data_IF_279995115874
#
_entry.id   IF_279995115874
#
_cell.length_a   1.000
_cell.length_b   1.000
_cell.length_c   1.000
_cell.angle_alpha   90.00
_cell.angle_beta   90.00
_cell.angle_gamma   90.00
#
_symmetry.space_group_name_H-M   'P 1'
#
loop_
_entity.id
_entity.type
_entity.pdbx_description
1 polymer ?
#
# COMPACT_ATOMS: atom_id res chain seq x y z
N UNK A 1 19.74 38.10 24.69
CA UNK A 1 18.94 37.43 24.94
C UNK A 1 17.91 37.34 24.60
N UNK A 2 17.33 36.66 23.41
CA UNK A 2 16.19 36.84 22.90
C UNK A 2 15.62 35.57 22.64
N UNK A 3 14.64 34.95 23.45
CA UNK A 3 14.05 33.58 23.31
C UNK A 3 13.37 33.43 22.27
N UNK A 4 13.79 32.49 21.07
CA UNK A 4 12.78 32.13 20.18
C UNK A 4 11.91 30.96 20.40
N UNK A 5 10.44 31.47 20.58
CA UNK A 5 9.48 30.90 20.65
C UNK A 5 9.12 29.94 19.48
N UNK A 6 9.75 28.96 20.12
CA UNK A 6 9.70 27.61 18.96
C UNK A 6 8.17 27.35 18.62
N UNK A 7 7.61 27.85 18.17
CA UNK A 7 6.17 27.42 16.99
C UNK A 7 6.36 26.04 16.55
N UNK A 8 5.11 24.88 17.29
CA UNK A 8 5.70 23.52 16.40
C UNK A 8 5.32 23.25 15.48
N UNK A 9 5.75 22.59 14.62
CA UNK A 9 5.13 22.29 13.28
C UNK A 9 3.66 22.38 13.02
N UNK A 10 3.20 23.21 12.66
CA UNK A 10 1.48 23.01 12.20
C UNK A 10 1.63 21.56 11.15
N UNK A 11 0.83 21.07 11.90
CA UNK A 11 0.54 19.82 10.22
C UNK A 11 -0.62 20.47 9.84
N UNK A 12 -0.20 20.16 8.14
CA UNK A 12 -1.13 21.43 7.06
C UNK A 12 -2.54 20.25 7.36
N UNK A 13 -3.82 21.14 7.67
CA UNK A 13 -5.27 20.47 8.10
C UNK A 13 -5.23 19.52 6.52
N UNK A 14 -5.19 18.73 6.14
CA UNK A 14 -5.33 18.11 5.17
C UNK A 14 -6.90 18.19 5.16
N UNK A 15 -7.02 18.92 3.85
CA UNK A 15 -8.53 18.72 3.35
C UNK A 15 -9.63 17.54 3.45
N UNK A 16 -9.18 16.41 3.40
CA UNK A 16 -9.83 14.86 3.35
C UNK A 16 -10.84 14.89 4.26
N UNK A 17 -9.83 15.60 6.02
CA UNK A 17 -10.43 15.37 6.94
C UNK A 17 -11.77 16.46 7.73
N UNK A 18 -12.27 16.91 6.27
CA UNK A 18 -13.41 18.25 6.31
C UNK A 18 -14.08 17.65 5.81
N UNK A 19 -14.30 16.33 4.89
CA UNK A 19 -15.50 15.41 4.44
C UNK A 19 -16.06 14.38 5.14
N UNK A 20 -16.87 14.63 5.59
CA UNK A 20 -17.52 13.41 6.69
C UNK A 20 -18.28 12.35 5.66
N UNK A 21 -18.85 12.92 4.34
CA UNK A 21 -19.63 12.29 3.93
C UNK A 21 -19.66 12.44 2.42
N UNK A 22 -19.29 11.80 1.81
CA UNK A 22 -18.45 11.54 0.00
C UNK A 22 -20.31 12.17 -0.85
N UNK A 23 -21.31 11.53 -0.42
CA UNK A 23 -22.34 11.51 -1.22
C UNK A 23 -22.60 13.26 -0.59
N UNK A 24 -22.14 14.09 -0.05
CA UNK A 24 -22.61 15.42 -0.02
C UNK A 24 -22.22 16.14 -1.01
N UNK A 25 -21.11 15.70 -1.35
CA UNK A 25 -19.71 16.21 -2.28
C UNK A 25 -19.97 15.77 -4.12
N UNK A 26 -20.95 14.55 -3.90
CA UNK A 26 -21.30 14.48 -5.61
C UNK A 26 -23.09 13.81 -5.35
N UNK A 27 -23.42 14.83 -6.43
CA UNK A 27 -25.04 14.83 -6.23
C UNK A 27 -25.06 13.08 -6.99
N UNK A 28 -24.61 13.17 -7.29
CA UNK A 28 -24.96 11.94 -8.41
C UNK A 28 -24.55 10.72 -7.44
N UNK A 29 -26.34 9.77 -7.18
CA UNK A 29 -26.04 8.59 -6.92
C UNK A 29 -25.28 7.52 -8.16
N UNK A 30 -24.48 6.67 -7.23
CA UNK A 30 -24.11 5.49 -8.08
C UNK A 30 -25.14 4.80 -8.25
N UNK A 31 -25.67 4.62 -9.55
CA UNK A 31 -26.57 3.52 -10.08
C UNK A 31 -26.09 2.58 -11.08
N UNK A 32 -25.69 1.05 -11.07
CA UNK A 32 -25.69 0.77 -11.84
C UNK A 32 -25.86 0.25 -13.07
N UNK A 33 -27.25 0.58 -13.48
CA UNK A 33 -27.93 0.42 -14.78
C UNK A 33 -28.23 1.55 -15.34
N UNK A 34 -27.53 2.97 -15.12
CA UNK A 34 -27.68 4.06 -15.63
C UNK A 34 -26.15 4.58 -16.07
N UNK A 35 -26.23 5.51 -17.55
CA UNK A 35 -25.77 6.02 -18.38
C UNK A 35 -24.86 6.89 -17.46
N UNK A 36 -24.73 7.31 -16.45
CA UNK A 36 -24.27 8.41 -15.34
C UNK A 36 -23.20 7.77 -15.04
N UNK A 37 -22.44 6.77 -15.06
CA UNK A 37 -21.11 6.07 -14.32
C UNK A 37 -20.16 6.93 -14.48
N UNK A 38 -19.88 7.24 -16.03
CA UNK A 38 -19.20 8.01 -16.54
C UNK A 38 -18.93 9.87 -15.73
N UNK A 39 -20.07 9.96 -15.55
CA UNK A 39 -19.94 11.63 -14.58
C UNK A 39 -19.96 11.46 -13.09
N UNK A 40 -20.50 10.29 -12.53
CA UNK A 40 -20.10 10.10 -11.56
C UNK A 40 -18.49 9.98 -11.50
N UNK A 41 -18.21 9.02 -12.30
CA UNK A 41 -16.74 8.21 -12.14
C UNK A 41 -15.54 9.83 -12.12
N UNK A 42 -16.09 10.71 -13.07
CA UNK A 42 -15.44 11.87 -13.16
C UNK A 42 -15.34 12.98 -12.23
N UNK A 43 -16.65 12.86 -11.64
CA UNK A 43 -16.82 14.02 -10.19
C UNK A 43 -16.24 12.93 -9.01
N UNK A 44 -16.13 12.07 -8.88
CA UNK A 44 -15.27 11.23 -8.20
C UNK A 44 -13.79 11.27 -7.89
N UNK A 45 -13.54 10.97 -9.28
CA UNK A 45 -11.82 12.00 -9.23
C UNK A 45 -11.68 13.40 -9.31
N UNK A 46 -12.14 14.12 -9.56
CA UNK A 46 -12.07 15.48 -8.99
C UNK A 46 -11.96 15.89 -7.68
N UNK A 47 -13.09 15.48 -6.91
CA UNK A 47 -12.71 15.33 -5.40
C UNK A 47 -11.83 14.40 -4.98
N UNK A 48 -11.16 13.31 -5.53
CA UNK A 48 -10.49 12.43 -4.72
C UNK A 48 -9.01 13.25 -5.33
N UNK A 49 -8.92 14.11 -6.30
CA UNK A 49 -7.86 14.49 -6.83
C UNK A 49 -7.71 15.76 -5.84
N UNK A 50 -8.53 16.59 -5.90
CA UNK A 50 -8.62 17.88 -4.56
C UNK A 50 -8.68 18.03 -3.44
N UNK A 51 -8.75 16.54 -2.81
CA UNK A 51 -8.63 16.51 -1.48
C UNK A 51 -7.32 15.68 -1.55
N UNK A 52 -6.69 15.26 -2.00
CA UNK A 52 -5.09 14.79 -2.11
C UNK A 52 -5.53 13.23 -2.02
N UNK A 53 -6.46 12.76 -1.96
CA UNK A 53 -6.86 11.11 -1.32
C UNK A 53 -6.48 10.57 -2.48
N UNK A 54 -6.22 10.81 -3.78
CA UNK A 54 -6.08 10.11 -5.25
C UNK A 54 -4.64 8.32 -4.92
N UNK A 55 -4.09 9.12 -4.50
CA UNK A 55 -2.76 8.22 -4.30
C UNK A 55 -2.99 6.92 -3.03
N UNK A 56 -4.23 7.51 -2.14
CA UNK A 56 -4.23 6.65 -1.37
C UNK A 56 -5.65 5.58 -1.92
N UNK A 57 -6.09 6.12 -3.34
CA UNK A 57 -7.22 4.91 -3.23
C UNK A 57 -6.73 4.27 -4.89
N UNK A 58 -5.75 4.79 -5.54
CA UNK A 58 -5.38 3.77 -6.62
C UNK A 58 -4.26 3.31 -6.36
N UNK A 59 -4.30 1.64 -6.68
CA UNK A 59 -4.00 0.80 -6.28
C UNK A 59 -1.84 0.48 -6.61
N UNK A 60 -2.27 1.45 -7.73
CA UNK A 60 -0.82 1.63 -8.70
C UNK A 60 0.25 2.88 -8.34
N UNK A 61 -0.41 4.03 -7.51
CA UNK A 61 0.44 5.11 -6.92
C UNK A 61 1.36 4.41 -6.05
N UNK A 62 2.66 5.71 -6.33
CA UNK A 62 3.62 5.57 -5.75
C UNK A 62 3.43 5.12 -3.87
N UNK A 63 2.61 5.75 -3.65
CA UNK A 63 2.01 5.72 -1.91
C UNK A 63 1.80 4.16 -1.38
N UNK A 64 0.91 4.17 -2.66
CA UNK A 64 0.25 2.36 -2.14
C UNK A 64 1.65 1.37 -2.66
N UNK A 65 2.18 1.73 -3.52
CA UNK A 65 3.36 0.56 -3.97
C UNK A 65 4.80 0.47 -2.73
N UNK A 66 4.96 1.76 -2.15
CA UNK A 66 5.38 1.53 -1.15
C UNK A 66 4.95 1.04 0.36
N UNK A 67 4.37 1.20 0.43
CA UNK A 67 3.19 0.48 1.86
C UNK A 67 2.90 -0.49 1.73
N UNK A 68 2.43 -1.39 0.37
CA UNK A 68 2.09 -2.45 0.05
C UNK A 68 4.24 -3.14 -0.22
N UNK A 69 4.41 -2.84 -0.47
CA UNK A 69 6.23 -3.75 -0.61
C UNK A 69 6.57 -3.26 1.04
N UNK A 70 6.29 -2.49 1.79
CA UNK A 70 6.67 -2.28 3.68
C UNK A 70 5.81 -3.83 3.99
N UNK A 71 4.52 -3.92 4.08
CA UNK A 71 4.05 -4.83 4.04
C UNK A 71 4.42 -6.11 3.88
N UNK A 72 4.80 -6.10 2.46
CA UNK A 72 4.64 -7.52 1.72
C UNK A 72 6.34 -8.04 2.16
N UNK A 73 7.08 -7.17 2.60
CA UNK A 73 8.52 -7.46 3.33
C UNK A 73 8.44 -8.19 4.60
N UNK A 74 7.56 -7.61 5.55
CA UNK A 74 7.34 -7.85 6.32
C UNK A 74 6.88 -9.30 6.56
N UNK A 75 5.78 -9.29 5.96
CA UNK A 75 5.29 -10.78 5.81
C UNK A 75 6.61 -12.16 5.55
N UNK A 76 7.21 -11.52 3.91
CA UNK A 76 8.47 -12.60 3.82
C UNK A 76 9.24 -12.67 4.47
N UNK A 77 9.63 -11.44 5.66
CA UNK A 77 10.35 -12.03 6.84
C UNK A 77 9.70 -12.90 8.01
N UNK A 78 8.38 -12.40 8.50
CA UNK A 78 7.83 -13.27 9.39
C UNK A 78 6.95 -14.74 8.75
N UNK A 79 7.54 -15.51 7.10
CA UNK A 79 6.96 -16.33 6.74
C UNK A 79 7.68 -17.19 7.67
N UNK A 80 7.63 -18.51 8.23
CA UNK A 80 8.67 -19.49 8.70
C UNK A 80 7.73 -20.79 8.06
N UNK A 81 8.71 -21.44 8.00
CA UNK A 81 8.21 -22.80 7.61
C UNK A 81 7.52 -23.39 8.81
N UNK A 82 7.73 -23.81 10.37
CA UNK A 82 6.51 -24.00 10.80
C UNK A 82 5.26 -23.59 10.85
N UNK A 83 5.02 -22.53 9.78
CA UNK A 83 3.57 -21.74 9.78
C UNK A 83 3.04 -22.81 8.35
N UNK A 84 3.42 -23.95 8.13
CA UNK A 84 2.44 -24.94 6.90
C UNK A 84 3.24 -25.96 7.48
N UNK A 85 2.13 -26.78 6.93
CA UNK A 85 2.27 -28.64 6.95
C UNK A 85 3.22 -29.01 5.32
N UNK A 86 3.54 -28.24 4.92
CA UNK A 86 4.63 -29.18 3.66
C UNK A 86 5.50 -27.95 3.15
N UNK A 87 6.77 -27.97 2.97
CA UNK A 87 7.43 -27.85 2.55
C UNK A 87 7.14 -26.64 0.63
N UNK A 88 6.46 -27.11 0.21
CA UNK A 88 6.31 -27.01 -0.97
C UNK A 88 5.26 -25.96 -1.04
N UNK A 89 4.43 -25.61 0.10
CA UNK A 89 3.16 -25.12 0.26
C UNK A 89 4.01 -23.27 1.01
N UNK A 90 4.85 -23.71 1.85
CA UNK A 90 6.43 -22.64 2.01
C UNK A 90 6.85 -22.14 1.13
N UNK A 91 7.37 -22.48 0.63
CA UNK A 91 8.44 -22.23 -0.82
C UNK A 91 7.19 -21.52 -1.65
N UNK A 92 6.25 -22.32 -2.05
CA UNK A 92 4.62 -21.28 -2.94
C UNK A 92 4.80 -20.06 -2.60
N UNK A 93 4.74 -20.07 -0.65
CA UNK A 93 4.05 -18.52 -0.29
C UNK A 93 5.58 -17.72 -0.20
N UNK A 94 6.24 -17.96 -0.20
CA UNK A 94 8.08 -17.22 -0.41
C UNK A 94 7.93 -17.02 -1.26
N UNK A 95 7.56 -17.58 -2.75
CA UNK A 95 7.56 -17.60 -4.13
C UNK A 95 6.69 -16.38 -4.47
N UNK A 96 5.35 -16.27 -4.31
CA UNK A 96 4.41 -15.36 -4.34
C UNK A 96 4.36 -14.00 -3.73
N UNK A 97 5.14 -14.32 -2.38
CA UNK A 97 5.60 -13.04 -1.66
C UNK A 97 6.69 -11.69 -2.25
N UNK A 98 7.72 -12.96 -2.93
CA UNK A 98 8.72 -12.10 -3.66
C UNK A 98 8.33 -12.09 -5.33
N UNK A 99 7.34 -12.64 -6.09
CA UNK A 99 6.58 -11.95 -7.18
C UNK A 99 6.15 -10.93 -7.17
N UNK A 100 5.13 -11.02 -5.91
CA UNK A 100 4.93 -9.32 -5.73
C UNK A 100 5.39 -8.70 -5.02
N UNK A 101 6.58 -8.92 -4.39
CA UNK A 101 7.04 -7.77 -4.47
C UNK A 101 8.10 -7.07 -5.86
N UNK A 102 7.94 -7.96 -6.73
CA UNK A 102 8.75 -7.94 -7.96
C UNK A 102 7.85 -6.49 -8.57
N UNK A 103 6.32 -7.03 -8.87
CA UNK A 103 5.36 -5.84 -9.34
C UNK A 103 5.34 -4.77 -8.72
N UNK A 104 5.59 -4.67 -7.17
CA UNK A 104 5.63 -2.89 -6.73
C UNK A 104 6.57 -1.83 -7.26
N UNK A 105 7.64 -2.63 -7.89
CA UNK A 105 9.02 -2.42 -8.06
C UNK A 105 9.97 -2.04 -6.85
N UNK A 106 9.76 -2.84 -6.10
CA UNK A 106 10.81 -3.55 -4.93
C UNK A 106 11.06 -4.61 -5.27
N UNK A 107 11.83 -4.86 -6.63
CA UNK A 107 12.17 -6.62 -6.47
C UNK A 107 13.11 -6.96 -4.97
N UNK A 108 12.86 -7.75 -4.52
CA UNK A 108 13.49 -8.70 -3.97
C UNK A 108 15.29 -9.09 -4.46
N UNK A 109 16.27 -8.32 -3.62
CA UNK A 109 17.44 -8.59 -4.84
C UNK A 109 17.54 -10.12 -4.87
N UNK A 110 18.01 -10.40 -6.10
CA UNK A 110 17.99 -12.11 -6.59
C UNK A 110 18.86 -12.71 -5.29
N UNK A 111 18.55 -14.63 -5.59
CA UNK A 111 18.52 -15.48 -4.39
C UNK A 111 20.42 -15.68 -3.66
N UNK A 112 21.21 -14.98 -3.98
CA UNK A 112 22.90 -15.34 -4.18
C UNK A 112 23.52 -14.73 -2.59
N UNK A 113 22.68 -13.79 -2.27
CA UNK A 113 23.40 -12.92 -1.18
C UNK A 113 22.01 -12.72 0.24
N UNK A 114 20.70 -12.99 0.07
CA UNK A 114 19.56 -12.65 1.02
C UNK A 114 19.64 -13.59 1.95
N UNK A 115 19.27 -15.09 0.96
CA UNK A 115 19.09 -16.65 1.96
C UNK A 115 20.28 -16.94 2.81
N UNK A 116 21.36 -16.74 2.54
CA UNK A 116 22.80 -16.79 3.58
C UNK A 116 23.07 -16.32 4.65
N UNK A 117 21.69 -14.89 4.95
CA UNK A 117 21.80 -14.48 6.49
C UNK A 117 20.48 -14.83 7.08
N UNK A 118 19.47 -15.84 6.85
CA UNK A 118 18.48 -16.07 7.32
C UNK A 118 18.41 -17.31 8.60
N UNK A 119 18.17 -17.34 9.76
CA UNK A 119 18.61 -18.20 10.56
C UNK A 119 17.13 -19.10 10.35
N UNK A 120 17.81 -20.67 10.03
CA UNK A 120 17.30 -21.70 9.24
C UNK A 120 16.65 -21.60 8.53
N UNK A 121 17.34 -21.32 7.24
CA UNK A 121 17.26 -21.86 6.06
C UNK A 121 18.46 -22.39 5.59
N UNK A 122 19.44 -22.62 6.61
CA UNK A 122 20.97 -23.24 5.95
C UNK A 122 21.15 -24.50 6.05
N UNK A 123 20.17 -25.35 6.45
CA UNK A 123 19.97 -26.77 6.53
C UNK A 123 19.52 -27.39 5.25
N UNK A 124 18.50 -26.98 4.48
CA UNK A 124 18.11 -27.17 3.34
C UNK A 124 18.45 -27.01 2.25
N UNK A 125 19.54 -27.56 1.73
CA UNK A 125 20.61 -27.47 0.69
C UNK A 125 21.74 -28.69 0.34
#
# INVERSE_FOLDING_TARGET
MIGESSNPPRTPFHPAFSVNNIKNLIPILLDRTDGHYASWMELFNIHACAYDVLDHIKPDSPHNKATRAVYLEEQFNTTRLDSFSNINDYCSRLKNLADQLANVGNPVTPPNQGWRKRPGVEDFM
#
